data_IF_735386632004
#
_entry.id   IF_735386632004
#
_cell.length_a   1.000
_cell.length_b   1.000
_cell.length_c   1.000
_cell.angle_alpha   90.00
_cell.angle_beta   90.00
_cell.angle_gamma   90.00
#
_symmetry.space_group_name_H-M   'P 1'
#
loop_
_entity.id
_entity.type
_entity.pdbx_description
1 polymer ?
#
# COMPACT_ATOMS: atom_id res chain seq x y z
N UNK A 1 -25.64 22.32 -0.64
CA UNK A 1 -25.05 21.23 0.07
C UNK A 1 -23.58 22.06 -1.22
N UNK A 2 -22.30 22.06 -0.07
CA UNK A 2 -21.13 21.78 -0.66
C UNK A 2 -20.39 20.52 -1.50
N UNK A 3 -20.07 20.41 -2.79
CA UNK A 3 -19.63 18.90 -2.79
C UNK A 3 -17.86 19.44 -3.66
N UNK A 4 -17.18 18.04 -3.41
CA UNK A 4 -16.04 18.40 -3.20
C UNK A 4 -15.47 16.82 -4.22
N UNK A 5 -14.86 17.22 -4.80
CA UNK A 5 -14.80 16.21 -6.05
C UNK A 5 -13.03 15.72 -5.80
N UNK A 6 -12.30 14.47 -5.60
CA UNK A 6 -11.12 13.87 -4.98
C UNK A 6 -11.26 12.87 -6.20
N UNK A 7 -10.12 12.84 -6.66
CA UNK A 7 -9.61 12.04 -7.60
C UNK A 7 -8.40 11.17 -6.29
N UNK A 8 -7.99 10.02 -6.78
CA UNK A 8 -6.94 9.16 -6.19
C UNK A 8 -5.75 8.18 -7.59
N UNK A 9 -5.18 8.99 -7.36
CA UNK A 9 -4.27 8.88 -8.52
C UNK A 9 -3.05 8.15 -8.51
N UNK A 10 -3.10 6.85 -7.76
CA UNK A 10 -2.12 6.25 -7.13
C UNK A 10 -2.32 5.00 -5.98
N UNK A 11 -2.07 4.28 -6.62
CA UNK A 11 -2.07 2.64 -5.34
C UNK A 11 -0.44 2.33 -4.49
N UNK A 12 0.19 2.39 -5.41
CA UNK A 12 1.82 2.09 -4.84
C UNK A 12 2.69 2.51 -5.53
N UNK A 13 3.81 2.08 -4.94
CA UNK A 13 4.87 2.85 -5.53
C UNK A 13 5.35 1.71 -7.00
N UNK A 14 5.30 2.87 -8.51
CA UNK A 14 5.72 1.75 -9.74
C UNK A 14 3.83 1.96 -10.29
N UNK A 15 2.96 2.72 -9.96
CA UNK A 15 1.60 2.46 -10.71
C UNK A 15 1.41 3.27 -11.85
N UNK A 16 0.35 3.46 -12.52
CA UNK A 16 0.45 4.07 -13.88
C UNK A 16 0.34 5.66 -13.95
N UNK A 17 0.87 6.48 -14.68
CA UNK A 17 0.97 7.71 -14.14
C UNK A 17 -0.11 8.07 -15.72
N UNK A 18 -0.26 7.55 -16.48
CA UNK A 18 -1.24 8.25 -17.35
C UNK A 18 -3.16 8.07 -16.91
N UNK A 19 -3.37 7.49 -16.35
CA UNK A 19 -4.86 7.82 -15.31
C UNK A 19 -4.84 9.10 -14.36
N UNK A 20 -3.47 8.66 -14.08
CA UNK A 20 -3.68 10.46 -12.96
C UNK A 20 -3.00 11.84 -13.66
N UNK A 21 -2.62 11.59 -14.60
CA UNK A 21 -2.53 12.77 -15.74
C UNK A 21 -4.10 12.67 -16.12
N UNK A 22 -4.25 11.70 -16.46
CA UNK A 22 -6.17 12.05 -17.26
C UNK A 22 -7.14 12.16 -16.07
N UNK A 23 -6.76 12.00 -14.59
CA UNK A 23 -7.55 12.72 -13.58
C UNK A 23 -7.37 14.38 -13.36
N UNK A 24 -5.96 14.73 -13.29
CA UNK A 24 -5.60 15.63 -13.23
C UNK A 24 -6.60 17.21 -14.53
N UNK A 25 -6.15 16.45 -16.14
CA UNK A 25 -6.63 17.29 -17.16
C UNK A 25 -8.02 17.16 -17.36
N UNK A 26 -8.92 16.28 -16.75
CA UNK A 26 -10.29 15.87 -17.45
C UNK A 26 -11.00 15.62 -16.08
N UNK A 27 -10.63 15.49 -14.84
CA UNK A 27 -11.51 14.69 -13.68
C UNK A 27 -12.85 16.48 -12.88
N UNK A 28 -11.95 17.06 -13.47
CA UNK A 28 -12.54 18.34 -12.67
C UNK A 28 -12.44 17.88 -11.44
N UNK A 29 -11.63 18.09 -10.73
CA UNK A 29 -11.00 18.20 -9.43
C UNK A 29 -11.04 19.21 -8.51
N UNK A 30 -11.07 18.84 -7.13
CA UNK A 30 -11.12 20.02 -6.15
C UNK A 30 -9.18 19.63 -5.86
N UNK A 31 -9.46 18.33 -5.77
CA UNK A 31 -7.74 17.70 -4.97
C UNK A 31 -7.77 16.42 -5.71
N UNK A 32 -6.25 15.69 -5.67
CA UNK A 32 -5.45 15.11 -6.10
C UNK A 32 -4.75 14.15 -5.26
N UNK A 33 -5.38 13.14 -4.35
CA UNK A 33 -4.27 12.24 -3.94
C UNK A 33 -3.51 11.12 -4.45
N UNK A 34 -2.38 10.56 -4.28
CA UNK A 34 -1.25 10.01 -5.03
C UNK A 34 -0.97 9.34 -3.53
N UNK A 35 -0.93 8.07 -3.42
CA UNK A 35 -1.13 7.08 -2.56
C UNK A 35 0.31 5.63 -2.85
N UNK A 36 1.49 5.97 -2.64
CA UNK A 36 2.78 5.07 -3.35
C UNK A 36 2.91 4.14 -2.04
N UNK A 37 2.73 4.26 -0.66
CA UNK A 37 3.24 3.67 0.53
C UNK A 37 2.32 2.31 0.70
N UNK A 38 2.96 1.32 0.50
CA UNK A 38 2.50 -0.11 1.49
C UNK A 38 3.73 0.03 2.94
N UNK A 39 3.43 -1.30 3.23
CA UNK A 39 4.09 -1.59 4.62
C UNK A 39 5.50 -1.66 4.25
N UNK A 40 5.77 -2.17 3.47
CA UNK A 40 7.44 -2.87 2.97
C UNK A 40 7.70 -1.78 2.46
N UNK A 41 7.44 -0.94 1.88
CA UNK A 41 8.16 0.17 1.13
C UNK A 41 8.83 1.63 2.09
N UNK A 42 8.29 1.15 3.17
CA UNK A 42 8.43 1.81 4.00
C UNK A 42 9.98 1.78 4.82
N UNK A 43 10.60 0.08 4.99
CA UNK A 43 11.84 -0.18 5.24
C UNK A 43 12.92 0.05 3.63
N UNK A 44 12.11 -0.03 2.73
CA UNK A 44 13.21 0.37 1.69
C UNK A 44 13.74 1.60 1.84
N UNK A 45 12.49 2.20 1.47
CA UNK A 45 12.89 3.71 1.97
C UNK A 45 13.92 4.40 3.08
N UNK A 46 13.81 3.58 3.93
CA UNK A 46 14.44 3.90 4.76
C UNK A 46 15.95 3.48 4.94
N UNK A 47 16.14 2.21 4.05
CA UNK A 47 17.41 1.62 3.77
C UNK A 47 18.28 2.05 2.77
N UNK A 48 17.25 3.49 2.16
CA UNK A 48 17.58 4.13 1.19
C UNK A 48 18.45 5.48 2.02
N UNK A 49 17.49 6.11 2.73
CA UNK A 49 17.73 7.27 3.70
C UNK A 49 19.04 6.36 4.49
N UNK A 50 19.47 6.04 4.83
CA UNK A 50 20.49 5.21 6.03
C UNK A 50 21.55 5.29 4.76
N UNK A 51 21.73 5.08 3.59
CA UNK A 51 22.93 5.40 3.00
C UNK A 51 23.07 6.13 2.11
N UNK A 52 22.11 7.03 2.00
CA UNK A 52 22.03 8.50 1.66
C UNK A 52 21.14 9.42 2.12
N UNK A 53 21.76 10.37 3.49
CA UNK A 53 20.76 11.49 3.90
C UNK A 53 19.43 11.98 2.72
N UNK A 54 19.63 12.59 1.70
CA UNK A 54 18.70 13.03 0.89
C UNK A 54 18.19 12.15 0.20
N UNK A 55 17.91 10.59 0.39
CA UNK A 55 17.30 9.61 -0.12
C UNK A 55 15.96 9.34 0.64
N UNK A 56 14.98 8.18 0.83
CA UNK A 56 13.85 7.89 1.00
C UNK A 56 12.66 8.49 1.46
N UNK A 57 12.58 9.21 0.01
CA UNK A 57 11.27 9.26 -0.15
C UNK A 57 10.73 8.86 -1.40
N UNK A 58 9.85 8.72 -2.16
CA UNK A 58 9.66 7.54 -3.42
C UNK A 58 10.41 8.38 -4.67
N UNK A 59 10.81 7.79 -5.29
CA UNK A 59 11.82 8.23 -6.51
C UNK A 59 10.90 8.70 -7.50
N UNK A 60 10.07 8.22 -7.33
CA UNK A 60 8.96 9.02 -8.68
C UNK A 60 7.94 10.19 -8.25
N UNK A 61 8.37 10.62 -7.04
CA UNK A 61 7.52 11.70 -6.62
C UNK A 61 8.19 12.74 -7.42
N UNK A 62 9.50 12.93 -7.87
CA UNK A 62 9.77 13.92 -8.85
C UNK A 62 9.26 14.12 -10.41
N UNK A 63 9.42 13.08 -11.11
CA UNK A 63 8.85 12.77 -12.39
C UNK A 63 7.16 12.99 -12.68
N UNK A 64 6.91 11.94 -11.49
CA UNK A 64 5.08 12.52 -11.30
C UNK A 64 5.01 13.74 -10.69
N UNK A 65 5.37 14.36 -9.92
CA UNK A 65 5.04 15.72 -9.92
C UNK A 65 5.77 17.09 -11.11
N UNK A 66 6.61 16.45 -11.61
CA UNK A 66 6.42 17.29 -13.28
C UNK A 66 5.65 17.14 -14.23
N UNK A 67 5.18 15.88 -14.21
CA UNK A 67 3.78 15.61 -15.24
C UNK A 67 2.61 16.38 -14.73
N UNK A 68 2.51 16.39 -13.14
CA UNK A 68 0.96 16.46 -13.00
C UNK A 68 0.66 18.51 -12.59
N UNK A 69 1.93 19.17 -12.34
CA UNK A 69 2.05 20.13 -11.73
C UNK A 69 1.56 21.24 -12.61
N UNK A 70 1.62 20.84 -13.62
CA UNK A 70 1.19 22.20 -14.63
C UNK A 70 -0.24 21.65 -15.17
N UNK A 71 -1.01 20.70 -14.95
CA UNK A 71 -2.06 20.41 -15.83
C UNK A 71 -2.73 21.23 -13.81
N UNK A 72 -2.47 20.39 -12.88
CA UNK A 72 -3.69 20.84 -11.42
C UNK A 72 -3.20 22.10 -11.33
N UNK A 73 -2.11 22.94 -11.63
CA UNK A 73 -1.88 24.05 -10.75
C UNK A 73 -3.20 24.86 -12.21
N UNK A 74 -2.78 24.73 -13.38
CA UNK A 74 -4.01 25.16 -14.51
C UNK A 74 -5.76 25.18 -14.09
N UNK A 75 -5.65 23.71 -13.49
CA UNK A 75 -7.17 23.71 -13.25
C UNK A 75 -8.04 23.41 -11.58
N UNK A 76 -6.74 24.46 -10.96
CA UNK A 76 -7.08 24.89 -9.70
C UNK A 76 -7.11 23.71 -8.38
N UNK A 77 -6.34 22.37 -8.78
CA UNK A 77 -6.38 21.36 -8.01
C UNK A 77 -5.05 21.32 -7.46
N UNK A 78 -5.43 20.57 -6.16
CA UNK A 78 -4.20 20.87 -4.81
C UNK A 78 -4.29 19.19 -5.15
N UNK A 79 -2.62 18.85 -5.15
CA UNK A 79 -2.08 17.62 -4.89
C UNK A 79 -1.84 17.38 -3.06
N UNK A 80 -2.05 16.07 -2.82
CA UNK A 80 -1.27 15.30 -2.04
C UNK A 80 -0.87 14.22 -1.66
N UNK A 81 0.39 13.44 -0.83
CA UNK A 81 0.86 12.58 -1.52
C UNK A 81 1.24 12.17 -0.23
N UNK A 82 1.75 10.62 -0.15
CA UNK A 82 2.39 9.76 0.79
C UNK A 82 3.75 9.76 0.47
N UNK A 83 4.44 10.29 -0.68
CA UNK A 83 5.73 9.99 -1.36
C UNK A 83 6.35 10.58 -0.76
N UNK A 84 6.16 11.36 0.32
CA UNK A 84 7.80 11.44 0.98
C UNK A 84 7.97 10.19 2.05
N UNK A 85 7.50 9.41 2.18
CA UNK A 85 7.79 8.01 2.56
C UNK A 85 9.03 8.23 4.30
N UNK A 86 10.06 7.77 4.09
CA UNK A 86 10.81 8.00 5.23
C UNK A 86 11.78 9.19 5.37
N UNK A 87 11.57 9.99 3.97
CA UNK A 87 12.14 11.40 4.18
C UNK A 87 11.44 12.26 3.97
N UNK A 88 10.46 12.72 4.43
CA UNK A 88 9.69 13.62 3.53
C UNK A 88 10.05 15.27 3.30
N UNK A 89 11.12 15.48 4.56
CA UNK A 89 11.61 16.51 4.04
C UNK A 89 12.55 16.22 2.80
N UNK A 90 13.48 15.79 2.81
CA UNK A 90 14.21 15.26 1.42
C UNK A 90 13.00 15.68 0.05
N UNK A 91 12.21 14.97 0.25
CA UNK A 91 11.01 14.53 -0.84
C UNK A 91 10.80 16.11 -1.27
N UNK A 92 10.36 17.29 -0.20
CA UNK A 92 9.80 18.22 -0.26
C UNK A 92 10.38 19.52 -0.81
N UNK A 93 11.72 19.50 -0.47
CA UNK A 93 12.58 19.99 -0.88
C UNK A 93 12.75 19.99 -2.38
N UNK A 94 13.45 18.67 -2.70
CA UNK A 94 12.96 18.37 -4.51
C UNK A 94 12.21 18.96 -5.03
N UNK A 95 10.93 19.00 -4.20
CA UNK A 95 9.54 19.54 -5.17
C UNK A 95 9.80 20.48 -5.03
N UNK A 96 10.05 21.45 -4.02
CA UNK A 96 10.41 23.12 -4.48
C UNK A 96 11.49 23.52 -5.08
N UNK A 97 12.42 22.76 -5.56
CA UNK A 97 12.85 22.95 -6.33
C UNK A 97 12.97 22.61 -7.74
N UNK A 98 12.17 22.30 -8.21
CA UNK A 98 11.22 21.30 -9.35
C UNK A 98 10.33 22.67 -9.49
N UNK A 99 8.87 22.68 -8.65
CA UNK A 99 8.34 23.70 -9.06
C UNK A 99 9.01 25.03 -9.06
N UNK A 100 10.16 25.36 -8.57
CA UNK A 100 10.61 27.09 -8.88
C UNK A 100 11.21 26.75 -10.35
N UNK A 101 11.77 25.43 -10.69
CA UNK A 101 12.72 25.55 -11.85
C UNK A 101 11.37 25.50 -12.91
N UNK A 102 9.81 25.00 -12.45
CA UNK A 102 8.89 25.45 -13.25
C UNK A 102 7.63 26.20 -13.68
N UNK A 103 8.47 27.20 -12.64
CA UNK A 103 8.11 28.13 -13.18
C UNK A 103 7.16 28.56 -12.22
N UNK A 104 6.62 27.73 -10.88
CA UNK A 104 5.68 28.25 -9.89
C UNK A 104 6.66 28.70 -9.04
N UNK A 105 6.68 30.13 -8.99
CA UNK A 105 6.92 31.25 -7.96
C UNK A 105 5.59 31.43 -6.97
N UNK A 106 6.12 31.48 -5.66
CA UNK A 106 4.97 32.03 -4.81
C UNK A 106 4.47 30.55 -4.02
N UNK A 107 4.13 29.36 -5.07
CA UNK A 107 3.48 28.29 -4.50
C UNK A 107 3.89 27.59 -3.07
N UNK A 108 2.52 27.04 -2.22
CA UNK A 108 2.69 26.74 -1.06
C UNK A 108 3.21 25.06 -1.04
N UNK A 109 4.27 24.58 -1.23
CA UNK A 109 4.09 23.34 -0.45
C UNK A 109 4.21 23.21 1.11
N UNK A 110 3.49 22.35 1.19
CA UNK A 110 3.21 21.55 3.03
C UNK A 110 4.40 19.80 2.97
N UNK A 111 5.00 20.16 4.18
CA UNK A 111 5.55 19.02 4.20
C UNK A 111 5.13 18.45 5.84
N UNK A 112 4.87 17.09 5.87
CA UNK A 112 4.71 16.79 7.41
C UNK A 112 4.96 15.38 7.62
N UNK A 113 5.36 15.59 8.77
CA UNK A 113 6.48 14.54 9.55
C UNK A 113 5.89 13.96 11.24
N UNK A 114 5.84 13.17 11.31
CA UNK A 114 6.38 13.18 13.01
C UNK A 114 5.59 11.56 12.94
N UNK A 115 5.69 10.56 11.85
CA UNK A 115 5.46 9.47 11.70
C UNK A 115 6.70 8.40 12.43
N UNK A 116 7.93 8.96 11.73
CA UNK A 116 8.94 8.09 12.15
C UNK A 116 9.46 8.35 13.47
N UNK A 117 9.41 7.20 14.28
CA UNK A 117 9.51 6.87 15.64
C UNK A 117 10.64 6.18 16.01
N UNK A 118 11.72 6.15 15.24
CA UNK A 118 12.43 5.19 15.09
C UNK A 118 13.29 5.47 16.70
N UNK A 119 13.54 6.96 16.76
CA UNK A 119 14.62 7.38 18.18
C UNK A 119 13.65 7.77 19.07
N UNK A 120 12.84 6.76 18.87
CA UNK A 120 12.16 7.61 20.33
C UNK A 120 11.19 5.90 20.68
N UNK A 121 11.40 4.92 20.61
CA UNK A 121 11.22 4.12 20.79
C UNK A 121 11.44 3.94 22.30
N UNK A 122 13.40 4.13 22.54
CA UNK A 122 13.42 3.83 23.92
C UNK A 122 12.55 4.80 24.88
N UNK A 123 12.35 5.70 24.62
CA UNK A 123 11.82 6.74 25.17
C UNK A 123 10.62 6.06 25.97
N UNK A 124 9.88 6.00 25.10
CA UNK A 124 8.74 5.22 24.96
C UNK A 124 8.43 4.07 25.78
N UNK A 125 9.63 3.25 25.58
CA UNK A 125 9.54 1.67 26.55
C UNK A 125 9.86 2.10 27.98
N UNK A 126 10.88 3.21 28.16
CA UNK A 126 10.79 3.75 29.19
C UNK A 126 9.16 4.34 29.97
N UNK A 127 8.73 5.21 29.48
CA UNK A 127 7.46 5.39 29.90
C UNK A 127 6.39 4.12 30.12
N UNK A 128 6.51 3.44 29.91
CA UNK A 128 5.82 1.78 29.99
C UNK A 128 5.37 1.57 28.89
N UNK A 129 5.17 1.85 27.45
CA UNK A 129 4.80 1.10 26.59
C UNK A 129 5.18 -0.10 26.10
N UNK A 130 4.46 -1.12 25.67
CA UNK A 130 4.98 -2.54 25.69
C UNK A 130 4.52 -2.66 24.52
N UNK A 131 5.53 -2.96 23.63
CA UNK A 131 5.55 -2.91 22.16
C UNK A 131 4.99 -4.96 21.55
N UNK A 132 4.09 -5.09 22.09
CA UNK A 132 3.45 -6.14 21.76
C UNK A 132 3.03 -6.33 19.91
N UNK A 133 3.78 -7.56 19.59
CA UNK A 133 3.62 -8.09 18.08
C UNK A 133 2.46 -8.39 18.15
N UNK A 134 1.31 -7.33 17.04
CA UNK A 134 -0.13 -7.88 17.03
C UNK A 134 -0.51 -8.95 16.52
N UNK A 135 0.84 -9.45 15.45
CA UNK A 135 -0.06 -10.61 14.95
C UNK A 135 0.95 -12.17 15.33
N UNK A 136 2.24 -12.02 16.43
CA UNK A 136 2.37 -13.36 17.19
C UNK A 136 2.24 -13.05 18.83
N UNK A 137 1.95 -11.96 19.12
CA UNK A 137 1.63 -11.79 20.79
C UNK A 137 3.22 -11.66 21.39
N UNK A 138 4.36 -11.70 20.88
CA UNK A 138 5.45 -11.61 21.43
C UNK A 138 5.41 -10.23 21.94
N UNK A 139 6.19 -10.14 22.95
CA UNK A 139 6.35 -8.53 23.85
C UNK A 139 7.79 -8.30 23.80
N UNK A 140 8.43 -6.91 24.09
CA UNK A 140 9.32 -6.16 23.76
C UNK A 140 10.02 -6.62 22.43
N UNK A 141 11.12 -5.46 22.58
CA UNK A 141 11.49 -5.27 20.76
C UNK A 141 12.98 -6.17 20.88
N UNK A 142 13.26 -6.66 22.52
CA UNK A 142 14.62 -7.17 22.42
C UNK A 142 15.39 -8.31 21.18
N UNK A 143 14.64 -8.94 20.85
CA UNK A 143 14.75 -9.96 19.72
C UNK A 143 15.34 -8.81 18.41
N UNK A 144 14.61 -8.40 18.34
CA UNK A 144 14.95 -7.50 16.81
C UNK A 144 15.75 -6.48 17.02
N UNK A 145 15.88 -6.11 18.02
CA UNK A 145 16.27 -4.72 18.52
C UNK A 145 17.92 -4.63 17.56
N UNK A 146 18.52 -5.30 17.33
CA UNK A 146 19.85 -5.13 16.68
C UNK A 146 19.81 -5.27 15.44
N UNK A 147 18.28 -5.49 14.61
CA UNK A 147 18.24 -5.72 13.12
C UNK A 147 16.87 -4.62 12.54
N UNK A 148 16.39 -3.91 13.71
CA UNK A 148 15.72 -2.99 13.56
C UNK A 148 16.59 -1.78 12.29
N UNK A 149 15.24 -1.74 11.06
CA UNK A 149 15.78 -0.85 10.37
C UNK A 149 14.96 0.45 9.77
N UNK A 150 13.59 0.18 10.76
CA UNK A 150 12.84 1.71 10.29
C UNK A 150 12.10 0.94 11.32
N UNK A 151 11.19 2.38 11.73
CA UNK A 151 10.05 2.72 12.74
C UNK A 151 8.74 4.00 12.44
N UNK A 152 8.10 3.37 11.61
CA UNK A 152 7.17 4.12 11.30
C UNK A 152 5.69 4.31 11.69
N UNK A 153 5.16 4.93 12.11
CA UNK A 153 3.82 5.07 13.04
C UNK A 153 2.36 5.17 11.64
N UNK A 154 1.82 5.59 11.94
CA UNK A 154 0.36 5.18 10.76
C UNK A 154 -0.39 6.46 11.46
N UNK A 155 0.25 7.55 11.30
CA UNK A 155 -0.37 8.72 11.33
C UNK A 155 -2.15 9.26 10.64
N UNK A 156 -2.41 9.97 11.33
CA UNK A 156 -3.61 10.68 10.68
C UNK A 156 -3.82 11.63 9.94
N UNK A 157 -4.83 12.41 9.13
CA UNK A 157 -4.72 13.71 8.18
C UNK A 157 -4.50 15.10 9.36
N UNK A 158 -4.45 14.69 10.54
CA UNK A 158 -4.07 16.14 11.54
C UNK A 158 -3.02 17.11 10.50
N UNK A 159 -1.73 16.51 9.95
CA UNK A 159 -0.62 17.15 9.44
C UNK A 159 -1.82 17.73 8.13
N UNK A 160 -2.09 17.34 7.30
CA UNK A 160 -2.97 17.53 5.80
C UNK A 160 -3.30 19.23 5.97
N UNK A 161 -4.51 18.99 6.91
CA UNK A 161 -5.49 19.69 7.44
C UNK A 161 -4.86 21.20 8.01
N UNK A 162 -4.16 20.81 8.79
CA UNK A 162 -2.81 22.07 8.61
C UNK A 162 -1.69 22.71 7.87
N UNK A 163 -1.79 21.47 6.73
CA UNK A 163 -1.10 21.94 5.56
C UNK A 163 -1.64 22.77 4.44
N UNK A 164 -3.16 22.36 4.18
CA UNK A 164 -4.28 23.47 3.65
C UNK A 164 -4.56 24.08 4.25
N UNK A 165 -4.35 24.40 5.39
CA UNK A 165 -4.53 25.86 5.86
C UNK A 165 -4.01 26.42 6.03
N UNK A 166 -2.30 26.12 5.66
CA UNK A 166 -1.49 27.04 5.41
C UNK A 166 -1.20 27.74 4.30
N UNK A 167 -1.90 27.12 3.07
CA UNK A 167 -2.39 27.84 1.57
C UNK A 167 -1.57 26.99 1.01
N UNK A 168 -1.41 25.41 1.50
CA UNK A 168 -0.25 24.53 0.57
C UNK A 168 -1.36 24.26 -0.89
N UNK A 169 -0.71 24.12 -1.77
CA UNK A 169 -1.29 23.74 -2.95
C UNK A 169 -0.67 22.07 -3.35
N UNK A 170 0.24 21.59 -2.94
CA UNK A 170 0.87 20.37 -2.44
C UNK A 170 1.34 20.19 -1.36
N UNK A 171 1.02 18.68 -0.50
CA UNK A 171 0.97 18.64 0.63
C UNK A 171 1.61 17.14 0.42
N UNK A 172 3.21 16.67 1.00
CA UNK A 172 3.72 15.77 0.70
C UNK A 172 4.03 15.15 2.08
N UNK A 173 3.32 14.01 2.62
CA UNK A 173 3.78 13.45 4.11
C UNK A 173 4.76 12.24 3.72
N UNK A 174 4.76 11.83 4.93
CA UNK A 174 5.48 10.24 5.56
C UNK A 174 4.48 9.23 5.93
N UNK A 175 4.67 8.52 6.58
CA UNK A 175 3.89 7.45 6.56
C UNK A 175 2.39 7.98 7.31
N UNK A 176 1.49 7.92 6.44
CA UNK A 176 -0.03 8.62 7.01
C UNK A 176 -0.64 7.30 6.41
N UNK A 177 -2.18 6.92 6.95
CA UNK A 177 -3.28 6.18 6.30
C UNK A 177 -3.47 6.91 4.94
N UNK A 178 -4.03 5.62 4.38
CA UNK A 178 -4.18 5.62 2.95
C UNK A 178 -5.48 6.72 2.66
N UNK A 179 -6.26 6.72 3.26
CA UNK A 179 -7.54 7.10 3.14
C UNK A 179 -7.21 8.70 3.95
N UNK A 180 -5.82 9.14 4.78
CA UNK A 180 -5.86 10.35 5.01
C UNK A 180 -5.75 11.14 3.84
N UNK A 181 -5.31 10.73 2.67
CA UNK A 181 -4.89 11.94 1.69
C UNK A 181 -6.56 12.34 0.84
N UNK A 182 -7.75 11.55 1.11
CA UNK A 182 -8.80 11.76 1.19
C UNK A 182 -9.83 12.55 2.30
N UNK A 183 -9.35 12.05 3.12
CA UNK A 183 -10.14 12.73 5.12
C UNK A 183 -9.36 14.18 5.23
N UNK A 184 -8.04 14.07 5.03
CA UNK A 184 -7.73 15.85 5.69
C UNK A 184 -8.26 16.69 4.44
N UNK A 185 -8.10 16.83 2.84
CA UNK A 185 -8.82 17.64 2.36
C UNK A 185 -10.69 17.94 2.76
N UNK A 186 -11.20 16.86 2.63
CA UNK A 186 -12.69 16.80 2.86
C UNK A 186 -12.84 17.66 4.37
N UNK A 187 -11.87 17.05 5.85
CA UNK A 187 -11.88 18.08 6.59
C UNK A 187 -11.92 19.40 6.60
N UNK A 188 -10.31 19.84 5.56
CA UNK A 188 -10.32 20.68 5.43
C UNK A 188 -11.64 21.56 4.75
N UNK A 189 -11.91 21.64 3.48
CA UNK A 189 -13.05 22.16 2.84
C UNK A 189 -14.02 22.33 3.69
N UNK A 190 -15.00 21.31 4.55
CA UNK A 190 -16.49 21.70 5.33
C UNK A 190 -15.60 22.08 6.76
N UNK A 191 -14.84 22.55 7.41
CA UNK A 191 -14.50 22.92 8.58
C UNK A 191 -14.71 22.20 9.54
N UNK A 192 -14.77 20.73 9.37
CA UNK A 192 -14.83 19.64 10.24
C UNK A 192 -13.25 19.71 10.81
N UNK A 193 -13.69 19.18 12.20
CA UNK A 193 -12.39 19.51 13.65
C UNK A 193 -12.65 18.38 14.45
N UNK A 194 -11.31 17.55 14.73
CA UNK A 194 -11.57 16.48 15.79
C UNK A 194 -11.98 16.84 16.93
N UNK A 195 -11.61 18.33 17.61
CA UNK A 195 -12.30 18.87 18.88
C UNK A 195 -14.11 18.84 19.33
N UNK A 196 -14.69 18.85 17.90
CA UNK A 196 -16.48 18.85 17.41
C UNK A 196 -16.34 17.77 16.39
N UNK A 197 -16.22 16.74 16.83
CA UNK A 197 -16.23 15.76 15.93
C UNK A 197 -17.85 15.04 15.64
N UNK A 198 -18.39 15.18 14.39
CA UNK A 198 -19.39 14.60 13.90
C UNK A 198 -18.73 12.93 13.08
N UNK A 199 -18.56 11.60 14.25
CA UNK A 199 -18.35 10.50 13.69
C UNK A 199 -18.69 9.77 12.74
N UNK A 200 -19.82 9.85 12.26
CA UNK A 200 -20.59 9.88 11.22
C UNK A 200 -20.19 10.17 9.91
N UNK A 201 -19.49 11.43 9.66
CA UNK A 201 -19.31 11.91 8.69
C UNK A 201 -17.75 11.87 8.61
N UNK A 202 -16.93 11.75 9.68
CA UNK A 202 -15.72 11.61 9.40
C UNK A 202 -15.07 10.20 9.33
N UNK A 203 -16.17 9.14 9.46
CA UNK A 203 -16.50 7.82 9.24
C UNK A 203 -16.85 7.73 7.54
N UNK A 204 -17.59 8.17 6.88
CA UNK A 204 -18.23 8.73 6.09
C UNK A 204 -16.62 8.91 5.27
N UNK A 205 -16.09 9.96 5.46
CA UNK A 205 -14.93 10.50 4.90
C UNK A 205 -13.97 9.26 5.11
N UNK A 206 -13.36 8.32 5.84
CA UNK A 206 -12.62 7.68 5.87
C UNK A 206 -13.18 6.29 5.18
N UNK A 207 -14.82 6.45 5.12
CA UNK A 207 -14.88 5.02 3.86
C UNK A 207 -15.01 5.51 3.07
N UNK A 208 -14.98 6.43 2.16
CA UNK A 208 -14.67 7.08 0.62
C UNK A 208 -13.30 7.25 0.31
N UNK A 209 -12.60 7.49 1.22
CA UNK A 209 -10.92 7.17 1.02
C UNK A 209 -10.79 5.77 0.92
N UNK A 210 -11.11 5.02 1.69
CA UNK A 210 -11.27 3.90 1.62
C UNK A 210 -11.46 2.88 0.04
N UNK A 211 -12.29 3.35 -0.49
CA UNK A 211 -13.17 2.83 -1.39
C UNK A 211 -12.22 3.68 -2.60
N UNK A 212 -11.45 4.45 -2.91
CA UNK A 212 -10.95 5.57 -3.70
C UNK A 212 -9.58 5.09 -3.62
N UNK A 213 -8.74 4.77 -2.46
CA UNK A 213 -7.58 4.26 -2.60
C UNK A 213 -7.45 2.75 -3.34
N UNK A 214 -6.02 2.73 -3.40
CA UNK A 214 -5.81 0.86 -4.84
C UNK A 214 -6.29 1.61 -5.74
N UNK A 215 -6.44 2.92 -6.01
CA UNK A 215 -7.37 3.48 -7.29
C UNK A 215 -7.99 2.95 -7.89
N UNK A 216 -7.21 1.60 -9.31
CA UNK A 216 -8.22 1.09 -10.28
C UNK A 216 -9.09 0.28 -9.60
N UNK A 217 -9.04 -0.41 -8.52
CA UNK A 217 -9.61 -1.52 -7.94
C UNK A 217 -11.67 -1.08 -7.98
N UNK A 218 -11.98 0.04 -7.67
CA UNK A 218 -12.95 0.10 -7.38
C UNK A 218 -13.57 0.55 -9.03
N UNK A 219 -12.91 0.63 -9.54
CA UNK A 219 -12.84 0.99 -11.24
C UNK A 219 -13.14 -0.10 -12.37
N UNK A 220 -12.68 -1.59 -11.37
CA UNK A 220 -12.38 -2.86 -12.09
C UNK A 220 -11.13 -3.27 -12.56
N UNK A 221 -10.30 -2.65 -11.95
CA UNK A 221 -8.93 -3.40 -12.16
C UNK A 221 -8.75 -4.35 -11.25
N UNK A 222 -9.06 -4.61 -10.09
CA UNK A 222 -8.78 -5.89 -8.84
C UNK A 222 -10.29 -6.24 -9.16
N UNK A 223 -10.95 -6.32 -10.19
CA UNK A 223 -12.85 -6.68 -9.81
C UNK A 223 -12.76 -8.16 -10.10
N UNK A 224 -13.63 -8.92 -9.63
CA UNK A 224 -13.75 -10.76 -10.31
C UNK A 224 -14.73 -10.49 -11.68
N UNK A 225 -15.35 -9.21 -11.94
CA UNK A 225 -15.72 -8.35 -13.22
C UNK A 225 -14.89 -8.34 -14.29
N UNK A 226 -13.65 -8.22 -14.08
CA UNK A 226 -12.72 -8.15 -15.28
C UNK A 226 -12.92 -8.50 -16.55
N UNK A 227 -14.34 -9.46 -16.75
CA UNK A 227 -15.11 -9.16 -17.84
C UNK A 227 -15.82 -8.38 -18.74
N UNK A 228 -16.11 -7.25 -17.65
CA UNK A 228 -16.67 -6.49 -17.66
C UNK A 228 -16.58 -4.99 -18.16
N UNK A 229 -14.74 -5.07 -17.46
CA UNK A 229 -14.40 -3.70 -17.77
C UNK A 229 -13.80 -3.12 -19.24
N UNK A 230 -14.60 -2.62 -19.83
CA UNK A 230 -14.39 -1.90 -20.79
C UNK A 230 -12.31 -1.54 -20.94
N UNK A 231 -12.20 -1.43 -21.90
CA UNK A 231 -10.85 -1.29 -22.02
C UNK A 231 -9.75 -1.39 -20.94
N UNK A 232 -9.70 -2.36 -20.18
CA UNK A 232 -8.77 -2.49 -19.15
C UNK A 232 -7.49 -2.06 -19.22
N UNK A 233 -6.64 -1.76 -20.21
CA UNK A 233 -5.28 -0.83 -20.79
C UNK A 233 -5.28 0.01 -20.58
N UNK A 234 -6.84 1.21 -20.90
CA UNK A 234 -7.08 2.48 -20.49
C UNK A 234 -7.79 2.69 -19.11
N UNK A 235 -7.66 2.15 -18.19
CA UNK A 235 -8.32 1.87 -17.03
C UNK A 235 -8.73 3.47 -16.42
N UNK A 236 -9.54 4.19 -16.25
CA UNK A 236 -9.57 5.18 -15.39
C UNK A 236 -9.74 4.71 -14.42
N UNK A 237 -9.04 5.73 -13.26
CA UNK A 237 -8.70 6.04 -11.67
C UNK A 237 -10.20 6.73 -11.14
N UNK A 238 -10.62 6.40 -9.68
CA UNK A 238 -11.67 6.97 -9.03
C UNK A 238 -11.68 8.21 -8.86
N UNK A 239 -13.31 8.94 -8.70
CA UNK A 239 -13.38 10.17 -8.41
C UNK A 239 -14.12 9.84 -7.62
N UNK A 240 -14.29 10.39 -6.44
CA UNK A 240 -15.11 10.88 -5.49
C UNK A 240 -15.93 12.02 -5.29
N UNK A 241 -17.40 12.33 -5.57
CA UNK A 241 -17.91 13.35 -5.25
C UNK A 241 -18.82 13.32 -4.00
N UNK A 242 -18.16 14.03 -2.90
CA UNK A 242 -18.15 13.70 -1.52
C UNK A 242 -19.03 15.25 -1.07
N UNK A 243 -20.08 14.90 -0.40
CA UNK A 243 -21.24 16.14 -0.17
C UNK A 243 -20.87 15.83 1.16
N UNK A 244 -21.12 17.59 1.52
CA UNK A 244 -20.94 17.68 3.02
C UNK A 244 -21.87 16.97 3.92
N UNK A 245 -23.09 16.20 3.62
CA UNK A 245 -23.75 15.23 4.28
C UNK A 245 -23.21 14.19 4.71
N UNK A 246 -21.95 13.43 4.13
CA UNK A 246 -20.92 12.43 4.18
C UNK A 246 -21.77 11.25 3.30
N UNK A 247 -22.68 11.93 2.29
CA UNK A 247 -22.46 11.17 1.09
C UNK A 247 -21.70 11.48 0.08
N UNK A 248 -21.62 10.29 -1.07
CA UNK A 248 -20.25 10.07 -1.88
C UNK A 248 -21.26 9.92 -3.56
N UNK A 249 -20.58 10.01 -4.46
CA UNK A 249 -20.89 9.47 -6.47
C UNK A 249 -19.69 8.96 -6.06
N UNK A 250 -18.96 7.73 -6.10
CA UNK A 250 -18.07 7.16 -6.46
C UNK A 250 -18.05 6.94 -8.46
N UNK A 251 -17.42 7.33 -9.03
CA UNK A 251 -17.23 7.36 -10.58
C UNK A 251 -15.80 7.69 -11.22
N UNK A 252 -15.57 7.89 -12.49
CA UNK A 252 -14.71 7.93 -13.01
C UNK A 252 -14.54 9.00 -14.43
N UNK A 253 -13.51 9.05 -14.63
CA UNK A 253 -13.66 10.55 -16.08
C UNK A 253 -14.10 9.59 -17.08
N UNK A 254 -15.45 10.31 -17.39
CA UNK A 254 -16.06 10.12 -18.49
C UNK A 254 -15.24 9.47 -19.99
N UNK A 255 -15.18 8.55 -20.80
CA UNK A 255 -14.75 7.78 -21.45
C UNK A 255 -13.35 6.89 -21.64
N UNK A 256 -12.86 7.25 -20.24
CA UNK A 256 -12.21 6.14 -20.35
C UNK A 256 -12.67 4.82 -19.39
N UNK A 257 -11.77 3.52 -19.65
CA UNK A 257 -11.92 2.23 -19.46
C UNK A 257 -12.28 1.77 -17.61
N UNK A 258 -12.22 0.40 -17.79
CA UNK A 258 -12.75 0.00 -16.39
C UNK A 258 -14.36 -0.02 -16.48
N UNK A 259 -15.09 -0.22 -15.09
CA UNK A 259 -16.63 -0.51 -15.12
C UNK A 259 -16.61 0.36 -13.53
N UNK A 260 -17.68 1.42 -13.22
CA UNK A 260 -17.74 1.88 -12.06
C UNK A 260 -19.49 0.92 -11.64
N UNK A 261 -19.62 0.06 -10.86
CA UNK A 261 -20.87 -0.40 -10.36
C UNK A 261 -21.00 -0.81 -8.47
N UNK A 262 -22.30 -1.45 -8.23
CA UNK A 262 -22.33 -1.79 -6.74
C UNK A 262 -21.07 -2.81 -6.44
N UNK A 263 -20.58 -3.54 -7.55
CA UNK A 263 -19.85 -4.78 -6.95
C UNK A 263 -18.31 -4.60 -7.19
N UNK A 264 -18.28 -3.67 -8.11
CA UNK A 264 -16.22 -3.27 -8.19
C UNK A 264 -16.17 -3.13 -6.38
N UNK A 265 -17.30 -1.42 -6.05
CA UNK A 265 -17.50 -0.43 -5.10
C UNK A 265 -17.17 -1.94 -3.60
N UNK A 266 -18.15 -2.84 -3.97
CA UNK A 266 -18.33 -3.59 -2.37
C UNK A 266 -17.18 -4.54 -2.16
N UNK A 267 -16.32 -5.18 -3.41
CA UNK A 267 -15.00 -5.51 -3.44
C UNK A 267 -13.92 -4.89 -2.73
N UNK A 268 -13.88 -3.50 -3.22
CA UNK A 268 -12.81 -2.71 -2.34
C UNK A 268 -13.25 -2.83 -0.97
N UNK A 269 -14.97 -2.50 -0.89
CA UNK A 269 -14.78 -1.95 0.67
C UNK A 269 -14.61 -3.12 1.50
N UNK A 270 -14.93 -4.65 0.97
CA UNK A 270 -14.08 -5.94 1.59
C UNK A 270 -12.75 -6.24 1.84
N UNK A 271 -12.24 -5.08 0.78
CA UNK A 271 -10.48 -5.37 0.67
C UNK A 271 -9.72 -5.33 2.06
N UNK A 272 -8.76 -6.21 2.86
CA UNK A 272 -8.30 -5.29 3.78
C UNK A 272 -9.16 -5.44 5.33
N UNK A 273 -10.54 -5.43 4.85
CA UNK A 273 -11.45 -5.13 6.29
C UNK A 273 -11.20 -6.22 6.81
N UNK A 274 -11.00 -6.53 8.25
CA UNK A 274 -10.85 -7.88 8.85
C UNK A 274 -12.64 -8.02 9.93
N UNK A 275 -12.66 -6.57 10.24
CA UNK A 275 -13.70 -6.75 11.33
C UNK A 275 -14.65 -5.25 10.58
N UNK A 276 -15.41 -5.44 9.24
CA UNK A 276 -16.47 -4.62 9.41
C UNK A 276 -17.27 -3.70 9.83
N UNK A 277 -17.59 -4.02 10.94
CA UNK A 277 -18.11 -3.07 12.42
C UNK A 277 -16.85 -2.21 12.91
N UNK A 278 -15.50 -2.30 12.48
CA UNK A 278 -14.70 -1.78 13.37
C UNK A 278 -13.39 -2.08 12.44
N UNK A 279 -13.59 -1.38 11.15
CA UNK A 279 -12.41 -0.88 10.19
C UNK A 279 -12.14 0.32 11.36
N UNK A 280 -10.24 0.22 11.63
CA UNK A 280 -9.91 0.61 12.72
C UNK A 280 -9.18 2.03 11.67
N UNK A 281 -8.74 3.02 11.24
CA UNK A 281 -8.13 3.92 11.00
C UNK A 281 -7.41 5.04 11.98
N UNK A 282 -6.38 5.95 11.73
CA UNK A 282 -6.00 6.80 12.65
C UNK A 282 -7.21 8.10 12.65
N UNK A 283 -7.98 8.28 11.56
CA UNK A 283 -9.10 9.58 11.77
C UNK A 283 -10.13 8.99 12.58
N UNK A 284 -9.98 8.29 12.29
CA UNK A 284 -11.70 7.24 12.82
C UNK A 284 -11.87 5.76 12.59
N UNK A 285 -12.90 5.51 13.31
CA UNK A 285 -13.32 4.16 13.01
C UNK A 285 -14.72 3.76 12.39
N UNK A 286 -14.43 3.32 11.43
CA UNK A 286 -15.98 3.02 10.50
C UNK A 286 -16.70 1.50 10.54
N UNK A 287 -18.12 1.72 10.84
CA UNK A 287 -18.88 0.84 10.61
C UNK A 287 -19.29 0.66 9.18
N UNK A 288 -19.04 -0.23 8.36
CA UNK A 288 -19.29 -1.00 7.07
C UNK A 288 -20.67 -1.36 7.13
N UNK A 289 -21.56 -1.79 8.06
CA UNK A 289 -22.80 -2.47 8.47
C UNK A 289 -24.06 -1.65 8.17
N UNK A 290 -23.01 -0.29 8.11
CA UNK A 290 -24.72 0.68 7.77
C UNK A 290 -24.80 1.00 6.49
N UNK A 291 -23.78 1.00 6.06
CA UNK A 291 -22.95 1.50 4.57
C UNK A 291 -24.45 1.06 3.58
N UNK A 292 -25.05 2.06 2.62
CA UNK A 292 -26.08 1.69 1.60
C UNK A 292 -25.13 2.26 0.08
N UNK A 293 -25.18 0.70 -0.84
CA UNK A 293 -24.58 1.50 -2.18
C UNK A 293 -26.36 1.72 -3.19
N UNK A 294 -25.97 2.16 -4.05
CA UNK A 294 -27.20 2.28 -5.45
C UNK A 294 -26.40 2.90 -6.74
N UNK A 295 -26.59 2.19 -7.40
CA UNK A 295 -26.47 2.39 -8.93
C UNK A 295 -27.30 3.91 -9.30
N UNK A 296 -26.73 4.61 -9.75
CA UNK A 296 -27.30 6.06 -10.15
C UNK A 296 -26.91 6.74 -11.60
N UNK A 297 -26.31 5.43 -12.14
CA UNK A 297 -26.38 6.26 -13.45
C UNK A 297 -24.84 5.00 -14.06
N UNK A 298 -24.43 4.78 -15.37
CA UNK A 298 -23.38 4.09 -16.05
C UNK A 298 -21.90 4.85 -15.33
N UNK A 299 -21.48 4.03 -14.51
CA UNK A 299 -20.13 4.27 -13.54
C UNK A 299 -20.34 5.43 -12.48
N UNK A 300 -21.61 5.40 -11.89
CA UNK A 300 -22.10 6.16 -10.97
C UNK A 300 -22.79 5.43 -9.74
N UNK A 301 -22.26 5.10 -8.67
CA UNK A 301 -22.67 4.54 -7.25
C UNK A 301 -22.46 5.45 -6.27
N UNK A 302 -24.25 5.80 -5.78
CA UNK A 302 -24.61 6.72 -4.95
C UNK A 302 -23.67 5.85 -3.55
N UNK A 303 -23.40 6.33 -2.57
CA UNK A 303 -22.65 6.08 -1.32
C UNK A 303 -23.82 6.67 -0.54
N UNK A 304 -24.34 5.86 0.86
CA UNK A 304 -24.74 6.75 1.74
C UNK A 304 -24.92 5.85 3.13
N UNK A 305 -25.08 6.34 4.02
CA UNK A 305 -25.65 6.18 5.36
C UNK A 305 -24.27 5.51 6.10
N UNK A 306 -23.08 5.78 5.94
CA UNK A 306 -22.32 5.18 6.93
C UNK A 306 -22.36 5.57 8.38
N UNK A 307 -22.02 4.82 8.83
CA UNK A 307 -21.41 5.39 10.51
C UNK A 307 -20.04 5.50 10.90
N UNK A 308 -19.55 5.84 12.13
CA UNK A 308 -18.26 5.88 12.30
C UNK A 308 -18.37 5.67 14.15
N UNK A 309 -17.52 5.78 14.58
CA UNK A 309 -16.76 5.59 16.37
C UNK A 309 -15.59 6.61 16.09
N UNK A 310 -15.77 7.39 17.31
CA UNK A 310 -14.51 7.87 17.43
C UNK A 310 -13.04 7.72 17.41
N UNK A 311 -12.44 8.15 17.37
CA UNK A 311 -10.73 7.60 16.41
C UNK A 311 -10.05 6.89 17.53
N UNK A 312 -9.11 6.03 17.31
CA UNK A 312 -8.51 5.02 18.01
C UNK A 312 -7.52 6.24 19.36
N UNK A 313 -7.65 5.79 20.90
CA UNK A 313 -6.83 6.56 21.68
C UNK A 313 -4.92 5.91 20.79
N UNK A 314 -4.86 4.93 20.30
CA UNK A 314 -3.06 4.80 19.91
C UNK A 314 -3.22 4.12 18.15
N UNK A 315 -1.84 4.77 17.95
CA UNK A 315 -1.49 4.47 16.73
C UNK A 315 -0.82 3.13 16.09
N UNK A 316 -1.16 2.75 15.29
CA UNK A 316 -0.36 1.41 14.86
C UNK A 316 1.39 2.16 14.03
N UNK A 317 2.18 0.77 14.85
CA UNK A 317 3.66 1.58 14.49
C UNK A 317 3.78 -0.35 13.62
N UNK A 318 4.42 0.58 12.41
CA UNK A 318 5.03 -0.76 12.10
C UNK A 318 6.89 -0.83 11.80
N UNK A 319 7.51 -1.66 12.70
CA UNK A 319 8.90 -1.99 12.85
C UNK A 319 9.32 -2.52 12.13
N UNK A 320 10.11 -2.79 11.01
CA UNK A 320 10.55 -2.95 9.83
C UNK A 320 11.99 -3.80 10.89
N UNK A 321 12.63 -4.88 10.37
CA UNK A 321 13.36 -5.51 10.89
C UNK A 321 14.21 -6.64 9.37
N UNK A 322 15.30 -6.54 9.87
CA UNK A 322 16.18 -7.91 8.99
C UNK A 322 16.35 -9.22 9.43
N UNK A 323 15.08 -10.04 8.79
CA UNK A 323 15.49 -11.04 9.47
C UNK A 323 15.19 -12.44 8.74
N UNK A 324 17.07 -12.45 8.24
CA UNK A 324 17.31 -13.44 7.77
C UNK A 324 17.12 -13.19 5.74
N UNK A 325 17.62 -14.26 5.00
CA UNK A 325 17.59 -14.65 3.69
C UNK A 325 16.36 -15.39 3.62
N UNK A 326 16.09 -15.19 1.95
CA UNK A 326 15.40 -16.06 1.30
C UNK A 326 15.45 -15.94 -0.29
N UNK A 327 15.85 -17.62 -0.09
CA UNK A 327 15.96 -18.33 -1.78
C UNK A 327 14.69 -19.08 -2.44
N UNK A 328 14.80 -18.10 -3.99
CA UNK A 328 13.90 -19.17 -4.20
C UNK A 328 14.03 -19.88 -6.08
N UNK A 329 13.32 -20.58 -6.08
CA UNK A 329 13.07 -21.23 -7.57
C UNK A 329 12.45 -21.47 -8.24
N UNK A 330 12.18 -21.74 -9.32
CA UNK A 330 11.03 -21.78 -10.14
C UNK A 330 11.09 -22.85 -11.33
N UNK A 331 10.90 -23.59 -11.60
CA UNK A 331 10.59 -24.61 -11.99
C UNK A 331 9.70 -25.15 -12.93
N UNK A 332 9.42 -25.84 -14.69
CA UNK A 332 8.39 -25.92 -15.21
C UNK A 332 8.77 -27.16 -15.57
N UNK A 333 7.81 -27.97 -15.32
CA UNK A 333 7.55 -29.71 -16.06
C UNK A 333 6.82 -29.78 -17.02
N UNK A 334 6.81 -30.40 -18.24
CA UNK A 334 5.93 -30.29 -19.38
C UNK A 334 5.57 -31.93 -19.62
N UNK A 335 4.20 -32.42 -19.95
CA UNK A 335 3.92 -33.47 -20.19
C UNK A 335 4.87 -34.36 -20.86
N UNK A 336 5.01 -35.80 -20.48
CA UNK A 336 4.23 -36.17 -19.82
C UNK A 336 4.72 -36.30 -18.38
N UNK A 337 3.51 -36.71 -17.20
CA UNK A 337 3.94 -37.05 -15.73
C UNK A 337 4.01 -35.39 -14.67
N UNK A 338 3.80 -34.10 -15.63
CA UNK A 338 4.22 -33.18 -15.33
C UNK A 338 4.30 -32.83 -13.70
N UNK A 339 2.93 -33.37 -12.97
CA UNK A 339 2.89 -32.82 -11.51
C UNK A 339 3.49 -33.76 -11.20
N UNK A 340 3.71 -35.59 -11.52
CA UNK A 340 4.53 -36.81 -10.26
C UNK A 340 6.15 -36.14 -10.81
N UNK A 341 6.11 -35.12 -11.54
CA UNK A 341 7.82 -34.65 -12.16
C UNK A 341 7.85 -33.40 -10.99
N UNK A 342 7.09 -33.13 -10.99
CA UNK A 342 7.56 -32.03 -9.64
C UNK A 342 7.25 -32.16 -8.18
N UNK A 343 6.61 -33.38 -8.05
CA UNK A 343 6.38 -33.95 -6.66
C UNK A 343 7.31 -34.62 -6.03
N UNK A 344 8.33 -35.40 -7.32
CA UNK A 344 9.64 -36.39 -7.09
C UNK A 344 10.57 -34.72 -6.75
N UNK A 345 10.75 -33.93 -7.63
CA UNK A 345 11.81 -32.65 -7.41
C UNK A 345 11.46 -32.62 -6.05
N UNK A 346 10.55 -32.00 -5.61
CA UNK A 346 10.23 -31.55 -4.05
C UNK A 346 11.10 -32.86 -2.92
N UNK A 347 10.43 -33.97 -3.53
CA UNK A 347 11.59 -35.49 -2.70
C UNK A 347 13.18 -35.16 -2.69
N UNK A 348 13.18 -34.63 -3.69
CA UNK A 348 15.11 -34.53 -4.35
C UNK A 348 15.58 -33.67 -3.58
N UNK A 349 14.74 -32.11 -3.76
CA UNK A 349 15.55 -31.10 -2.77
C UNK A 349 15.57 -31.21 -1.48
N UNK A 350 14.54 -31.71 -0.76
CA UNK A 350 14.68 -32.10 0.61
C UNK A 350 15.57 -32.83 1.27
N UNK A 351 15.78 -33.86 0.25
CA UNK A 351 16.41 -35.04 -0.04
C UNK A 351 18.07 -34.39 0.19
N UNK A 352 18.24 -33.38 -0.98
CA UNK A 352 19.84 -32.44 -1.23
C UNK A 352 19.94 -31.71 -0.15
N UNK A 353 19.04 -30.75 0.78
CA UNK A 353 19.31 -30.23 1.70
C UNK A 353 19.42 -31.15 2.76
N UNK A 354 19.00 -31.65 3.57
CA UNK A 354 19.54 -32.94 4.08
C UNK A 354 21.02 -33.51 4.20
N UNK A 355 21.42 -33.80 3.09
CA UNK A 355 22.33 -34.05 2.41
C UNK A 355 23.67 -32.98 3.04
N UNK A 356 23.18 -31.98 2.57
CA UNK A 356 24.17 -31.14 2.78
C UNK A 356 24.46 -30.10 4.03
N UNK A 357 23.25 -30.79 5.19
CA UNK A 357 23.56 -30.23 6.07
C UNK A 357 22.23 -28.77 6.49
N UNK A 358 21.75 -28.40 5.61
CA UNK A 358 21.22 -27.07 5.40
C UNK A 358 19.67 -27.57 5.83
N UNK A 359 19.15 -26.55 6.95
CA UNK A 359 17.93 -26.35 7.63
C UNK A 359 17.26 -25.37 7.57
N UNK A 360 16.55 -24.84 6.20
CA UNK A 360 15.70 -23.49 6.25
C UNK A 360 14.79 -23.61 7.29
N UNK A 361 14.91 -22.08 7.86
CA UNK A 361 13.70 -21.85 8.98
C UNK A 361 12.19 -22.06 8.52
N UNK A 362 11.96 -21.62 7.09
CA UNK A 362 10.74 -22.11 6.54
C UNK A 362 11.19 -22.71 5.06
N UNK A 363 10.33 -23.45 4.91
CA UNK A 363 10.71 -24.15 3.55
C UNK A 363 9.17 -24.43 2.66
N UNK A 364 8.80 -23.85 1.55
CA UNK A 364 7.86 -23.83 1.15
C UNK A 364 7.82 -24.45 -0.73
N UNK A 365 6.83 -25.75 -0.60
CA UNK A 365 6.86 -25.61 -2.43
C UNK A 365 5.33 -25.50 -2.73
N UNK A 366 5.34 -24.87 -3.78
CA UNK A 366 3.46 -24.73 -4.42
C UNK A 366 3.82 -25.72 -6.39
N UNK A 367 3.14 -25.61 -6.47
CA UNK A 367 2.92 -26.24 -7.77
C UNK A 367 1.71 -25.54 -8.88
N UNK A 368 2.78 -24.54 -9.54
CA UNK A 368 1.46 -23.43 -10.67
C UNK A 368 1.09 -24.54 -11.33
N UNK A 369 -0.32 -23.86 -11.26
CA UNK A 369 -1.25 -25.02 -12.23
C UNK A 369 -2.11 -25.55 -11.29
N UNK A 370 -2.01 -26.01 -9.82
CA UNK A 370 -2.28 -26.78 -9.17
C UNK A 370 -2.86 -26.23 -7.85
N UNK A 371 -2.20 -25.77 -7.22
CA UNK A 371 -2.51 -25.14 -5.55
C UNK A 371 -1.68 -23.87 -5.24
N UNK A 372 -0.90 -23.00 -5.96
CA UNK A 372 -0.24 -21.78 -5.80
C UNK A 372 -0.93 -20.71 -4.51
N UNK A 373 -2.02 -20.33 -5.09
CA UNK A 373 -2.98 -19.48 -4.56
C UNK A 373 -3.82 -20.13 -3.37
N UNK A 374 -4.99 -21.10 -3.63
CA UNK A 374 -5.49 -21.49 -2.60
C UNK A 374 -5.06 -22.76 -1.87
N UNK A 375 -3.47 -22.91 -1.88
CA UNK A 375 -3.22 -23.93 -1.24
C UNK A 375 -4.07 -25.50 -1.02
N UNK A 376 -4.32 -26.07 0.13
CA UNK A 376 -5.03 -27.14 0.47
C UNK A 376 -6.22 -26.90 0.12
N UNK A 377 -6.39 -25.70 -0.13
CA UNK A 377 -8.19 -25.88 -0.37
C UNK A 377 -8.33 -25.94 -2.32
N UNK A 378 -7.15 -25.96 -2.99
CA UNK A 378 -6.94 -26.18 -4.42
C UNK A 378 -7.92 -27.61 -4.67
N UNK A 379 -9.02 -27.74 -5.82
CA UNK A 379 -9.16 -29.15 -6.42
C UNK A 379 -8.25 -29.52 -7.24
N UNK A 380 -7.82 -30.87 -6.62
CA UNK A 380 -6.57 -31.45 -7.61
C UNK A 380 -6.92 -31.63 -9.00
N UNK A 381 -6.27 -31.42 -10.39
CA UNK A 381 -6.88 -31.29 -11.23
C UNK A 381 -6.92 -33.11 -11.93
N UNK A 382 -8.16 -33.09 -12.81
CA UNK A 382 -8.51 -34.05 -13.23
C UNK A 382 -7.39 -34.49 -14.52
N UNK A 383 -6.22 -35.96 -14.84
CA UNK A 383 -5.65 -36.62 -15.83
C UNK A 383 -4.20 -35.82 -15.43
N UNK A 384 -3.45 -36.14 -16.24
CA UNK A 384 -2.24 -35.48 -16.27
C UNK A 384 -2.32 -34.03 -17.52
N UNK A 385 -1.51 -33.29 -16.95
CA UNK A 385 -1.50 -31.76 -16.87
C UNK A 385 -0.10 -31.44 -18.32
N UNK A 386 -0.26 -30.64 -18.85
CA UNK A 386 0.94 -30.38 -20.22
C UNK A 386 1.98 -29.68 -19.40
N UNK A 387 1.64 -28.65 -18.57
CA UNK A 387 2.63 -28.29 -17.54
C UNK A 387 2.30 -27.77 -16.48
N UNK A 388 3.42 -28.12 -15.20
CA UNK A 388 2.97 -27.98 -14.15
C UNK A 388 4.83 -26.95 -13.67
N UNK A 389 4.47 -26.04 -13.25
CA UNK A 389 5.43 -25.28 -12.43
C UNK A 389 5.84 -25.85 -10.92
N UNK A 390 7.07 -26.03 -10.03
CA UNK A 390 7.35 -25.77 -8.72
C UNK A 390 7.86 -24.93 -8.35
N UNK A 391 7.69 -23.86 -7.62
CA UNK A 391 7.76 -22.79 -6.88
C UNK A 391 9.01 -23.32 -5.74
N UNK A 392 9.78 -23.20 -5.17
CA UNK A 392 10.76 -23.71 -4.02
C UNK A 392 10.45 -22.19 -3.49
N UNK A 393 10.87 -21.69 -2.29
CA UNK A 393 10.23 -20.61 -1.51
C UNK A 393 11.09 -21.34 -0.11
N UNK A 394 12.14 -20.38 0.45
CA UNK A 394 13.10 -21.09 1.95
C UNK A 394 13.47 -19.50 2.34
N UNK A 395 13.62 -19.81 3.60
CA UNK A 395 13.64 -18.45 4.71
C UNK A 395 14.94 -19.29 5.48
N UNK A 396 15.92 -18.74 5.53
CA UNK A 396 17.08 -18.95 5.79
C UNK A 396 18.01 -17.98 7.16
N UNK A 397 18.69 -18.37 7.93
CA UNK A 397 19.04 -17.41 9.06
C UNK A 397 20.53 -16.47 7.70
N UNK A 398 21.25 -17.08 7.08
CA UNK A 398 22.30 -16.39 5.86
C UNK A 398 22.53 -16.64 4.67
N UNK A 399 23.00 -15.70 4.24
CA UNK A 399 22.99 -15.82 3.11
C UNK A 399 23.54 -16.59 2.45
N UNK A 400 24.60 -17.63 2.82
CA UNK A 400 25.41 -18.97 2.35
C UNK A 400 24.31 -19.91 2.84
N UNK A 401 23.51 -20.32 3.75
CA UNK A 401 22.30 -21.17 3.60
C UNK A 401 21.20 -21.10 2.12
N UNK A 402 20.89 -19.96 2.14
CA UNK A 402 19.86 -19.51 1.29
C UNK A 402 20.57 -19.42 -0.63
N UNK A 403 21.86 -19.70 -0.52
CA UNK A 403 22.49 -19.90 -1.88
C UNK A 403 22.56 -21.02 -2.19
N UNK A 404 22.68 -21.82 -1.23
CA UNK A 404 22.64 -23.72 -0.97
C UNK A 404 21.47 -23.55 -1.71
N UNK A 405 20.28 -23.42 -0.76
CA UNK A 405 19.01 -23.71 -1.77
C UNK A 405 18.35 -23.33 -2.95
N UNK A 406 19.46 -21.78 -3.26
CA UNK A 406 18.84 -21.58 -4.82
C UNK A 406 19.73 -22.56 -5.67
N UNK A 407 20.84 -22.74 -5.43
CA UNK A 407 21.61 -23.65 -6.28
C UNK A 407 20.71 -25.13 -6.17
N UNK A 408 20.48 -26.02 -5.24
CA UNK A 408 19.85 -27.52 -5.34
C UNK A 408 18.33 -26.84 -5.76
N UNK A 409 17.59 -25.85 -5.93
CA UNK A 409 16.63 -25.67 -6.86
C UNK A 409 17.10 -25.54 -8.41
N UNK A 410 18.38 -25.10 -8.59
CA UNK A 410 19.05 -25.32 -10.52
C UNK A 410 18.98 -26.35 -10.52
N UNK A 411 19.81 -27.25 -9.76
CA UNK A 411 20.54 -28.67 -9.84
C UNK A 411 19.36 -29.58 -10.44
N UNK A 412 18.01 -29.56 -10.16
CA UNK A 412 16.52 -30.11 -11.16
C UNK A 412 16.63 -29.71 -12.39
N UNK A 413 17.62 -29.04 -12.93
CA UNK A 413 17.76 -28.96 -14.62
C UNK A 413 17.93 -30.51 -14.96
N UNK A 414 19.18 -30.86 -13.96
CA UNK A 414 19.71 -32.31 -14.60
C UNK A 414 18.72 -33.53 -13.58
N UNK A 415 18.11 -32.72 -12.56
CA UNK A 415 17.73 -34.15 -11.91
C UNK A 415 16.24 -33.78 -12.06
N UNK A 416 15.44 -33.31 -12.14
CA UNK A 416 13.97 -33.37 -12.56
C UNK A 416 12.92 -34.30 -13.33
N UNK A 417 14.38 -34.57 -14.11
CA UNK A 417 13.64 -35.76 -15.43
C UNK A 417 13.12 -34.89 -16.73
N UNK A 418 13.38 -35.61 -17.58
CA UNK A 418 13.01 -35.47 -18.91
C UNK A 418 11.76 -34.24 -19.32
N UNK A 419 11.80 -32.93 -19.93
CA UNK A 419 11.06 -32.32 -19.98
C UNK A 419 11.04 -30.86 -18.84
N UNK A 420 12.28 -31.34 -18.12
CA UNK A 420 12.43 -30.02 -16.95
C UNK A 420 12.53 -29.14 -17.70
N UNK A 421 12.22 -27.77 -17.35
CA UNK A 421 12.82 -26.36 -17.69
C UNK A 421 12.79 -25.79 -16.01
N UNK A 422 13.84 -24.55 -15.79
CA UNK A 422 14.13 -23.62 -15.34
C UNK A 422 13.69 -22.30 -15.13
N UNK A 423 13.25 -21.65 -15.01
CA UNK A 423 13.08 -19.91 -14.65
C UNK A 423 14.46 -19.24 -14.39
N UNK A 424 14.85 -18.04 -14.37
CA UNK A 424 16.10 -17.09 -13.41
C UNK A 424 16.25 -17.43 -12.62
N UNK A 425 17.37 -18.38 -11.88
CA UNK A 425 17.44 -18.60 -10.88
C UNK A 425 17.54 -17.00 -9.44
N UNK A 426 16.50 -16.59 -9.14
CA UNK A 426 16.40 -15.67 -7.98
C UNK A 426 18.11 -15.39 -7.07
N UNK A 427 18.39 -14.52 -7.12
CA UNK A 427 19.64 -14.23 -6.11
C UNK A 427 19.07 -14.14 -4.71
N UNK A 428 19.57 -14.46 -3.92
CA UNK A 428 19.26 -14.47 -2.42
C UNK A 428 19.33 -13.21 -1.99
N UNK A 429 17.98 -13.00 -1.12
CA UNK A 429 18.09 -11.33 -0.63
C UNK A 429 17.71 -11.54 0.23
N UNK A 430 17.57 -10.57 1.37
CA UNK A 430 17.80 -10.05 2.69
C UNK A 430 16.40 -10.28 2.89
N UNK A 431 15.57 -10.31 3.96
CA UNK A 431 14.20 -10.75 4.45
C UNK A 431 14.32 -9.15 5.28
N UNK A 432 12.94 -8.52 5.09
CA UNK A 432 12.78 -7.81 6.04
C UNK A 432 11.05 -8.00 6.51
N UNK A 433 11.30 -8.58 7.64
CA UNK A 433 9.94 -9.16 8.55
C UNK A 433 9.43 -7.28 8.90
N UNK A 434 8.04 -7.77 9.57
CA UNK A 434 7.22 -6.57 10.06
C UNK A 434 7.42 -7.14 11.51
N UNK A 435 7.30 -6.18 12.46
CA UNK A 435 6.56 -5.95 13.55
C UNK A 435 5.52 -4.59 14.13
N UNK A 436 4.19 -5.16 13.57
CA UNK A 436 3.46 -4.14 13.74
C UNK A 436 2.70 -4.51 15.18
N UNK A 437 2.80 -3.10 15.90
CA UNK A 437 2.51 -2.61 17.24
C UNK A 437 1.65 -1.71 17.46
N UNK A 438 1.39 -1.18 18.84
CA UNK A 438 0.65 0.20 19.12
C UNK A 438 1.29 0.58 19.77
N UNK A 439 1.12 2.03 19.89
CA UNK A 439 1.92 3.66 20.59
C UNK A 439 0.28 4.40 21.28
N UNK A 440 0.40 5.17 22.28
CA UNK A 440 -0.13 5.99 22.41
C UNK A 440 0.13 7.21 21.44
N UNK A 441 -1.52 7.81 20.98
CA UNK A 441 -1.70 8.82 19.76
C UNK A 441 -0.69 10.00 20.47
N UNK A 442 -1.09 10.46 21.42
CA UNK A 442 -0.53 11.77 22.19
C UNK A 442 1.31 11.68 22.53
N UNK A 443 1.58 10.67 22.57
CA UNK A 443 2.86 10.39 22.39
C UNK A 443 4.05 10.94 20.85
N UNK A 444 2.89 10.87 20.22
CA UNK A 444 3.40 11.18 18.67
C UNK A 444 3.30 12.74 18.57
N UNK A 445 4.15 13.31 17.87
CA UNK A 445 3.85 15.36 17.97
C UNK A 445 3.86 15.00 16.45
N UNK A 446 2.81 15.20 15.59
CA UNK A 446 2.84 15.43 14.03
C UNK A 446 3.60 16.97 13.80
N UNK A 447 4.20 17.14 12.84
CA UNK A 447 4.63 18.65 12.32
C UNK A 447 4.58 18.77 11.22
N UNK A 448 4.24 20.27 10.82
CA UNK A 448 3.76 20.82 9.69
C UNK A 448 4.52 21.91 9.65
N UNK A 449 5.05 21.99 8.14
CA UNK A 449 5.55 23.25 7.84
C UNK A 449 5.69 23.10 5.83
N UNK A 450 5.00 24.59 6.18
CA UNK A 450 4.89 25.08 5.04
C UNK A 450 5.77 25.89 4.14
N UNK A 451 6.05 25.88 2.96
CA UNK A 451 7.25 26.54 2.49
C UNK A 451 7.02 27.33 0.92
N UNK A 452 7.47 28.27 0.83
CA UNK A 452 7.11 28.87 -0.66
C UNK A 452 8.05 29.26 -1.41
N UNK A 453 8.00 28.66 -2.56
CA UNK A 453 8.48 28.12 -3.78
C UNK A 453 9.65 29.45 -4.56
#
# INVERSE_FOLDING_TARGET
>A
MKTLRIGNGSAYWGDMLDPAVELADKGELDYLGLDHLSELTMALLQRQKNKNPNQGYIPDLIPWTEALLPLTHQNGVKMITNAGGANPEAGGREVVELARRLGFAGMQVGIVTGDDVSDKLDALAAEGVNFVNLDTGEEGLERIRQNMVAAHAYIGSEGVIEALAGGAEMVITGRVSDSALTVGPIMHEFGWTFDRPDWNRIGAAVAVGHIIECACFCTGGGSCQWREAVEPWHIGFPIAEFGEDGSAIITKVPGSGGVVNQWTVKEQITYEVADPRNYILPDGIVDFSTLRLKEIGPDRVYVSDISGKPRPDTLKVLIGYQDGWIAEGLLLYSWPDALAKARRSEDIVRKRLKLLGVEPEELRFDYLGVNTLHGSTAPLPEGDMNEVGLRLAAKCRTQQEADVVRREATHLWTLGGAGTAFGVPFRPRPVIAAWPTLVPRDALKIETRVYTV
#
